data_IF_942458279358
#
_entry.id   IF_942458279358
#
_cell.length_a   1.000
_cell.length_b   1.000
_cell.length_c   1.000
_cell.angle_alpha   90.00
_cell.angle_beta   90.00
_cell.angle_gamma   90.00
#
_symmetry.space_group_name_H-M   'P 1'
#
loop_
_entity.id
_entity.type
_entity.pdbx_description
1 polymer ?
#
# COMPACT_ATOMS: atom_id res chain seq x y z
N UNK A 1 5.17 -41.69 102.27
CA UNK A 1 6.37 -41.05 102.65
C UNK A 1 7.07 -40.10 101.69
N UNK A 2 7.02 -39.06 102.62
CA UNK A 2 7.69 -37.72 102.31
C UNK A 2 9.11 -37.93 101.98
N UNK A 3 10.06 -37.73 100.97
CA UNK A 3 10.27 -35.85 101.20
C UNK A 3 10.04 -35.32 100.19
N UNK A 4 9.86 -33.67 100.16
CA UNK A 4 10.82 -32.65 100.23
C UNK A 4 11.50 -32.17 99.63
N UNK A 5 11.70 -31.48 98.61
CA UNK A 5 12.76 -30.25 98.53
C UNK A 5 12.90 -28.63 97.34
N UNK A 6 12.26 -28.24 97.48
CA UNK A 6 13.42 -26.36 97.49
C UNK A 6 12.69 -26.48 95.62
N UNK A 7 12.69 -25.12 95.61
CA UNK A 7 12.67 -24.04 94.53
C UNK A 7 13.93 -23.83 94.74
N UNK A 8 14.47 -22.76 93.36
CA UNK A 8 14.54 -21.61 93.16
C UNK A 8 13.78 -20.94 91.92
N UNK A 9 13.71 -19.21 91.86
CA UNK A 9 13.50 -18.83 91.12
C UNK A 9 13.97 -18.86 89.90
N UNK A 10 13.88 -18.64 88.65
CA UNK A 10 14.66 -17.58 87.30
C UNK A 10 13.99 -17.78 86.29
N UNK A 11 13.56 -15.90 86.29
CA UNK A 11 13.36 -15.07 85.20
C UNK A 11 13.75 -15.21 84.01
N UNK A 12 13.19 -15.35 83.06
CA UNK A 12 13.53 -15.03 82.11
C UNK A 12 12.47 -14.36 80.65
N UNK A 13 11.88 -13.29 80.69
CA UNK A 13 11.53 -12.24 79.11
C UNK A 13 10.86 -13.71 78.00
N UNK A 14 9.30 -13.10 77.91
CA UNK A 14 8.23 -13.84 76.70
C UNK A 14 8.91 -12.91 75.72
N UNK A 15 9.70 -13.59 74.55
CA UNK A 15 10.09 -13.13 73.40
C UNK A 15 9.07 -12.57 72.19
N UNK A 16 7.79 -11.70 72.01
CA UNK A 16 7.54 -11.26 71.30
C UNK A 16 8.02 -11.44 70.24
N UNK A 17 7.56 -12.63 69.24
CA UNK A 17 7.84 -13.02 67.47
C UNK A 17 6.71 -11.92 67.25
N UNK A 18 7.36 -10.43 66.85
CA UNK A 18 6.71 -9.82 65.58
C UNK A 18 7.56 -10.23 64.02
N UNK A 19 5.90 -11.09 63.35
CA UNK A 19 5.37 -11.29 62.18
C UNK A 19 4.86 -10.65 61.72
N UNK A 20 6.19 -9.73 60.83
CA UNK A 20 6.17 -9.20 59.83
C UNK A 20 6.02 -9.25 58.49
N UNK A 21 4.01 -8.77 58.35
CA UNK A 21 3.92 -9.11 57.28
C UNK A 21 4.46 -7.92 56.07
N UNK A 22 5.18 -8.66 55.19
CA UNK A 22 5.70 -7.79 54.05
C UNK A 22 4.59 -7.94 52.80
N UNK A 23 3.84 -6.94 53.21
CA UNK A 23 3.02 -6.71 51.93
C UNK A 23 4.12 -6.22 51.06
N UNK A 24 3.76 -7.02 50.09
CA UNK A 24 5.14 -6.79 48.51
C UNK A 24 3.84 -6.12 47.46
N UNK A 25 3.99 -4.72 47.36
CA UNK A 25 3.78 -3.84 46.16
C UNK A 25 4.20 -4.12 44.93
N UNK A 26 3.47 -5.47 44.61
CA UNK A 26 3.81 -5.64 43.02
C UNK A 26 3.62 -4.60 42.51
N UNK A 27 4.61 -3.77 41.85
CA UNK A 27 4.41 -3.33 41.20
C UNK A 27 4.56 -3.42 39.55
N UNK A 28 3.10 -3.83 39.45
CA UNK A 28 2.61 -4.06 37.46
C UNK A 28 2.96 -2.91 37.06
N UNK A 29 4.29 -3.48 36.05
CA UNK A 29 4.88 -2.34 35.28
C UNK A 29 3.85 -2.59 34.16
N UNK A 30 2.65 -1.51 34.04
CA UNK A 30 2.05 -1.29 32.95
C UNK A 30 3.08 -0.98 31.79
N UNK A 31 3.11 -2.53 31.08
CA UNK A 31 3.86 -2.09 29.85
C UNK A 31 3.14 -1.44 28.83
N UNK A 32 4.09 -0.24 28.63
CA UNK A 32 3.81 1.18 27.70
C UNK A 32 3.84 0.40 26.63
N UNK A 33 2.57 0.01 25.97
CA UNK A 33 3.70 -0.70 24.66
C UNK A 33 3.96 0.44 24.08
N UNK A 34 5.12 -0.20 22.93
CA UNK A 34 6.04 0.38 22.49
C UNK A 34 5.38 1.19 21.17
N UNK A 35 5.48 2.90 21.41
CA UNK A 35 4.76 3.54 19.88
C UNK A 35 4.93 2.53 18.78
N UNK A 36 4.16 2.10 17.92
CA UNK A 36 4.14 2.14 16.77
C UNK A 36 5.42 2.47 15.95
N UNK A 37 6.50 2.08 16.00
CA UNK A 37 7.18 2.75 14.74
C UNK A 37 6.70 2.70 13.17
N UNK A 38 6.80 3.71 12.78
CA UNK A 38 6.67 4.12 11.36
C UNK A 38 7.79 5.17 10.69
N UNK A 39 7.56 4.65 9.63
CA UNK A 39 8.90 5.43 8.66
C UNK A 39 7.81 5.61 7.52
N UNK A 40 8.92 6.40 6.65
CA UNK A 40 8.51 6.93 5.42
C UNK A 40 10.04 7.29 4.54
N UNK A 41 10.34 6.46 3.58
CA UNK A 41 11.32 6.92 2.51
C UNK A 41 11.06 7.65 0.98
N UNK A 42 9.54 7.61 1.04
CA UNK A 42 8.85 8.31 -0.10
C UNK A 42 8.89 9.97 0.05
N UNK A 43 9.68 10.47 -0.64
CA UNK A 43 10.20 12.34 -0.66
C UNK A 43 8.38 12.75 -0.90
N UNK A 44 7.95 13.77 -0.15
CA UNK A 44 6.74 14.40 0.06
C UNK A 44 5.62 13.36 0.72
N UNK A 45 6.01 12.21 1.34
CA UNK A 45 5.34 11.79 1.66
C UNK A 45 5.50 11.02 3.71
N UNK A 46 4.82 11.02 3.96
CA UNK A 46 5.02 10.65 5.75
C UNK A 46 3.70 9.59 5.98
N UNK A 47 4.61 8.70 6.82
CA UNK A 47 3.78 7.52 7.64
C UNK A 47 4.19 7.69 8.79
N UNK A 48 2.65 8.15 10.05
CA UNK A 48 3.22 8.81 11.22
C UNK A 48 2.00 8.25 12.24
N UNK A 49 2.68 7.29 13.50
CA UNK A 49 1.16 6.98 14.13
C UNK A 49 0.83 8.26 14.86
N UNK A 50 -0.80 7.23 14.48
CA UNK A 50 -2.16 8.40 14.89
C UNK A 50 -3.37 7.35 15.57
N UNK A 51 -3.93 8.13 16.49
CA UNK A 51 -4.76 6.99 17.31
C UNK A 51 -6.31 7.62 16.67
N UNK A 52 -6.10 8.62 15.94
CA UNK A 52 -7.83 9.43 15.57
C UNK A 52 -7.77 9.59 14.25
N UNK A 53 -8.54 9.58 13.39
CA UNK A 53 -8.81 10.45 12.17
C UNK A 53 -9.73 11.31 12.23
N UNK A 54 -9.70 12.55 11.89
CA UNK A 54 -10.55 13.54 11.94
C UNK A 54 -11.41 13.09 11.13
N UNK A 55 -12.17 14.40 11.06
CA UNK A 55 -13.45 13.96 10.00
C UNK A 55 -12.93 14.80 8.34
N UNK A 56 -13.47 14.31 7.44
CA UNK A 56 -13.36 15.13 5.70
C UNK A 56 -13.32 16.34 6.49
N UNK A 57 -12.29 17.01 5.72
CA UNK A 57 -12.22 18.35 5.37
C UNK A 57 -13.36 19.21 4.39
N UNK A 58 -13.82 18.23 3.14
CA UNK A 58 -14.82 18.15 2.18
C UNK A 58 -16.01 17.49 2.34
N UNK A 59 -16.48 16.70 3.59
CA UNK A 59 -16.98 15.95 3.93
C UNK A 59 -17.69 14.84 3.20
N UNK A 60 -16.81 14.83 2.37
CA UNK A 60 -17.01 13.36 1.23
C UNK A 60 -17.82 13.60 -0.19
N UNK A 61 -17.49 14.89 -0.09
CA UNK A 61 -18.08 15.59 -1.65
C UNK A 61 -17.06 14.91 -3.09
N UNK A 62 -18.15 14.02 -3.41
CA UNK A 62 -17.93 13.19 -4.73
C UNK A 62 -18.42 13.61 -5.79
N UNK A 63 -18.18 14.19 -6.74
CA UNK A 63 -18.73 14.30 -8.34
C UNK A 63 -19.51 13.33 -8.70
N UNK A 64 -20.88 12.77 -9.21
CA UNK A 64 -21.23 12.19 -10.07
C UNK A 64 -19.97 11.19 -11.04
N UNK A 65 -19.78 11.93 -11.77
CA UNK A 65 -18.37 11.49 -12.76
C UNK A 65 -17.47 10.36 -11.97
N UNK A 66 -17.01 10.86 -10.66
CA UNK A 66 -16.48 9.88 -10.24
C UNK A 66 -16.45 9.07 -9.02
N UNK A 67 -18.02 8.42 -9.17
CA UNK A 67 -18.66 7.93 -8.33
C UNK A 67 -17.99 6.19 -8.29
N UNK A 68 -17.30 5.65 -9.88
CA UNK A 68 -16.68 4.52 -9.67
C UNK A 68 -15.50 4.30 -8.91
N UNK A 69 -14.72 5.71 -8.49
CA UNK A 69 -13.79 5.54 -7.71
C UNK A 69 -13.87 5.28 -6.13
N UNK A 70 -15.06 5.48 -5.46
CA UNK A 70 -15.42 5.29 -4.08
C UNK A 70 -16.18 3.50 -4.09
N UNK A 71 -14.85 2.82 -3.49
CA UNK A 71 -15.37 1.60 -2.91
C UNK A 71 -16.22 1.66 -1.95
N UNK A 72 -16.79 0.53 -1.92
CA UNK A 72 -18.00 0.22 -0.75
C UNK A 72 -17.17 -0.97 0.43
N UNK A 73 -17.43 0.04 1.74
CA UNK A 73 -16.66 -0.74 2.38
C UNK A 73 -17.41 -1.81 3.35
N UNK A 74 -16.04 -2.71 3.12
CA UNK A 74 -16.74 -4.37 3.83
C UNK A 74 -16.42 -4.33 4.97
N UNK A 75 -14.55 -3.97 5.47
CA UNK A 75 -14.21 -3.70 6.70
C UNK A 75 -14.42 -2.99 7.91
N UNK A 76 -14.13 -3.36 9.08
CA UNK A 76 -14.55 -2.61 10.17
C UNK A 76 -13.24 -1.10 10.40
N UNK A 77 -12.53 -1.34 9.51
CA UNK A 77 -11.97 0.17 9.40
C UNK A 77 -12.39 0.74 8.42
N UNK A 78 -12.75 0.07 7.18
CA UNK A 78 -13.57 1.07 6.52
C UNK A 78 -14.85 1.94 6.48
N UNK A 79 -15.49 1.14 7.39
CA UNK A 79 -16.30 1.73 7.91
C UNK A 79 -16.28 2.74 8.90
N UNK A 80 -14.74 2.79 9.77
CA UNK A 80 -14.78 3.65 10.87
C UNK A 80 -14.41 4.99 9.84
N UNK A 81 -13.86 4.99 8.83
CA UNK A 81 -13.49 5.77 7.82
C UNK A 81 -14.57 6.76 6.64
N UNK A 82 -15.61 5.68 6.74
CA UNK A 82 -16.81 6.40 6.09
C UNK A 82 -17.99 7.29 7.29
N UNK A 83 -17.50 6.58 8.36
CA UNK A 83 -18.11 7.39 9.70
C UNK A 83 -17.77 8.96 9.31
N UNK A 84 -16.48 8.99 9.31
CA UNK A 84 -15.52 10.48 8.96
C UNK A 84 -15.75 11.16 7.94
N UNK A 85 -16.90 10.68 6.94
CA UNK A 85 -17.49 11.40 5.99
C UNK A 85 -16.05 11.49 4.63
N UNK A 86 -15.32 10.32 4.73
CA UNK A 86 -14.17 10.08 3.91
C UNK A 86 -14.92 9.68 3.02
N UNK A 87 -14.12 9.36 1.46
CA UNK A 87 -14.47 8.61 0.56
C UNK A 87 -13.24 7.48 0.46
N UNK A 88 -13.81 6.55 0.99
CA UNK A 88 -13.06 4.98 0.79
C UNK A 88 -12.66 4.69 -0.92
N UNK A 89 -11.61 4.25 -0.89
CA UNK A 89 -11.28 3.64 -2.20
C UNK A 89 -10.52 2.40 -3.07
N UNK A 90 -10.30 1.97 -1.57
CA UNK A 90 -9.42 0.69 -1.44
C UNK A 90 -9.29 0.38 -0.21
N UNK A 91 -9.42 -0.88 -0.16
CA UNK A 91 -9.40 -1.64 1.54
C UNK A 91 -8.23 -2.80 1.11
N UNK A 92 -7.30 -3.24 1.98
CA UNK A 92 -5.86 -4.28 1.26
C UNK A 92 -5.39 -4.60 2.80
N UNK A 93 -5.44 -5.92 3.09
CA UNK A 93 -4.74 -6.39 4.92
C UNK A 93 -3.44 -6.26 4.39
N UNK A 94 -2.24 -6.15 5.47
CA UNK A 94 -1.45 -5.91 5.59
C UNK A 94 -0.64 -6.64 6.82
N UNK A 95 -0.44 -7.21 7.09
CA UNK A 95 -0.33 -8.69 8.08
C UNK A 95 -1.74 -8.61 8.76
N UNK A 96 -1.88 -8.31 10.04
CA UNK A 96 -2.57 -8.11 11.46
C UNK A 96 -3.52 -6.92 11.13
N UNK A 97 -3.05 -5.99 10.38
CA UNK A 97 -3.49 -4.71 10.03
C UNK A 97 -4.55 -4.42 8.86
N UNK A 98 -5.41 -3.86 8.83
CA UNK A 98 -6.03 -3.45 7.33
C UNK A 98 -6.15 -1.93 7.11
N UNK A 99 -5.22 -2.22 6.03
CA UNK A 99 -5.26 -0.39 5.08
C UNK A 99 -6.25 -0.03 4.31
N UNK A 100 -7.03 1.16 4.31
CA UNK A 100 -7.15 1.41 4.01
C UNK A 100 -7.15 2.67 3.42
N UNK A 101 -7.54 3.18 1.91
CA UNK A 101 -6.96 4.46 1.44
C UNK A 101 -8.57 5.03 0.87
N UNK A 102 -8.07 6.35 1.34
CA UNK A 102 -9.44 7.30 1.01
C UNK A 102 -9.18 8.77 0.90
N UNK A 103 -9.43 9.46 0.46
CA UNK A 103 -9.98 10.74 -0.17
C UNK A 103 -10.66 11.81 0.49
N UNK A 104 -10.72 13.07 0.82
CA UNK A 104 -12.08 13.86 1.04
C UNK A 104 -12.93 13.97 -0.48
N UNK A 105 -12.63 14.10 -1.60
CA UNK A 105 -13.34 14.52 -2.57
C UNK A 105 -12.71 14.16 -4.00
N UNK A 106 -12.73 14.28 -5.02
CA UNK A 106 -12.20 14.32 -6.40
C UNK A 106 -12.57 15.36 -7.25
N UNK A 107 -11.58 15.61 -8.29
CA UNK A 107 -12.00 16.26 -9.39
C UNK A 107 -12.02 15.36 -10.40
N UNK A 108 -13.34 15.82 -11.54
CA UNK A 108 -13.07 15.52 -12.83
C UNK A 108 -12.39 15.96 -13.79
N UNK A 109 -11.83 14.87 -14.30
CA UNK A 109 -10.74 15.39 -15.37
C UNK A 109 -11.58 14.67 -16.67
N UNK A 110 -10.65 14.81 -17.58
CA UNK A 110 -10.87 13.89 -19.08
C UNK A 110 -10.70 12.91 -19.07
N UNK A 111 -11.65 12.19 -20.36
CA UNK A 111 -10.99 11.01 -20.57
C UNK A 111 -11.76 9.69 -19.27
N UNK A 112 -12.62 9.74 -18.51
CA UNK A 112 -12.89 9.46 -17.52
C UNK A 112 -11.87 9.18 -16.20
N UNK A 113 -11.30 10.07 -16.12
CA UNK A 113 -10.26 10.29 -15.08
C UNK A 113 -10.56 11.19 -14.04
N UNK A 114 -10.38 10.64 -12.28
CA UNK A 114 -10.84 11.49 -11.69
C UNK A 114 -9.51 11.85 -10.74
N UNK A 115 -9.08 13.03 -10.12
CA UNK A 115 -7.87 13.25 -9.45
C UNK A 115 -8.84 13.57 -8.00
N UNK A 116 -7.94 13.00 -6.93
CA UNK A 116 -7.93 12.32 -5.54
C UNK A 116 -7.79 14.10 -5.14
N UNK A 117 -8.68 14.15 -3.88
CA UNK A 117 -8.33 15.47 -2.55
C UNK A 117 -8.05 15.40 -1.64
N UNK A 118 -6.95 15.19 -1.21
CA UNK A 118 -6.61 15.08 0.35
C UNK A 118 -6.41 13.23 0.35
N UNK A 119 -5.78 12.87 -0.81
CA UNK A 119 -5.52 11.02 -0.63
C UNK A 119 -4.65 11.03 0.18
N UNK A 120 -4.98 9.97 1.15
CA UNK A 120 -4.27 9.60 2.76
C UNK A 120 -4.21 7.62 2.60
N UNK A 121 -3.59 7.18 3.03
CA UNK A 121 -3.38 5.92 3.59
C UNK A 121 -3.69 5.87 5.77
N UNK A 122 -5.22 5.09 5.54
CA UNK A 122 -5.12 4.33 7.46
C UNK A 122 -4.78 3.56 7.30
N UNK A 123 -4.04 2.95 7.92
CA UNK A 123 -3.36 1.42 8.45
C UNK A 123 -4.03 1.18 10.05
N UNK A 124 -4.82 0.18 10.39
CA UNK A 124 -6.07 -0.34 11.34
C UNK A 124 -5.46 -1.10 12.03
N UNK A 125 -6.02 -1.28 12.80
CA UNK A 125 -6.11 -2.55 13.81
C UNK A 125 -7.27 -3.14 14.50
N UNK A 126 -7.87 -3.52 14.14
CA UNK A 126 -9.44 -4.08 13.36
C UNK A 126 -10.17 -3.07 13.02
N UNK A 127 -10.86 -1.91 14.21
CA UNK A 127 -11.23 -0.62 13.82
C UNK A 127 -10.87 0.50 14.33
N UNK A 128 -9.10 0.27 15.23
CA UNK A 128 -8.42 1.36 15.45
C UNK A 128 -7.50 1.48 14.80
N UNK A 129 -8.22 3.18 14.59
CA UNK A 129 -6.21 3.72 13.57
C UNK A 129 -5.15 3.77 14.53
N UNK A 130 -4.08 3.59 13.66
CA UNK A 130 -2.60 2.99 14.11
C UNK A 130 -1.54 4.28 13.74
N UNK A 131 -2.26 4.42 12.44
CA UNK A 131 -0.67 5.39 11.57
C UNK A 131 -1.62 5.69 10.20
N UNK A 132 -1.49 6.75 10.20
CA UNK A 132 -1.54 7.84 9.11
C UNK A 132 -0.59 7.59 8.03
N UNK A 133 -0.45 7.60 6.78
CA UNK A 133 -0.02 8.09 5.60
C UNK A 133 -0.43 9.18 5.22
N UNK A 134 0.25 10.02 4.44
CA UNK A 134 -0.04 11.49 4.08
C UNK A 134 0.55 12.42 3.44
N UNK A 135 0.75 12.75 2.09
CA UNK A 135 1.05 14.00 1.53
C UNK A 135 1.65 15.24 1.75
N UNK A 136 2.85 15.96 1.76
CA UNK A 136 3.01 17.14 2.70
C UNK A 136 2.15 18.10 1.18
N UNK A 137 1.74 19.12 1.44
CA UNK A 137 0.89 20.18 0.59
C UNK A 137 1.76 20.71 -0.49
N UNK A 138 2.94 20.58 -0.37
CA UNK A 138 3.90 21.22 -1.45
C UNK A 138 4.64 19.94 -2.04
N UNK A 139 4.15 19.04 -1.87
CA UNK A 139 4.71 17.79 -2.97
C UNK A 139 3.88 17.73 -4.39
N UNK A 140 2.81 18.75 -4.54
CA UNK A 140 2.19 18.16 -5.61
C UNK A 140 1.65 17.55 -6.37
N UNK A 141 1.62 15.75 -5.03
CA UNK A 141 1.11 14.88 -5.57
C UNK A 141 0.58 13.97 -4.65
N UNK A 142 -0.37 13.02 -4.43
CA UNK A 142 -1.69 12.92 -3.04
C UNK A 142 -1.31 10.98 -3.37
N UNK A 143 -1.49 10.20 -1.98
CA UNK A 143 -1.59 9.34 -2.05
C UNK A 143 -3.08 8.33 -2.30
N UNK A 144 -2.56 7.58 -3.28
CA UNK A 144 -4.15 6.72 -3.95
C UNK A 144 -4.26 5.42 -3.63
N UNK A 145 -4.98 4.14 -4.41
CA UNK A 145 -5.26 2.99 -3.66
C UNK A 145 -4.36 2.15 -3.49
N UNK A 146 -4.31 1.43 -2.64
CA UNK A 146 -3.44 0.16 -2.53
C UNK A 146 -3.69 -0.98 -3.01
N UNK A 147 -2.91 -1.70 -3.93
CA UNK A 147 -3.05 -3.32 -4.04
C UNK A 147 -1.90 -4.44 -3.16
N UNK A 148 -2.50 -5.32 -3.45
CA UNK A 148 -1.46 -6.36 -2.40
C UNK A 148 -0.70 -7.18 -3.49
N UNK A 149 0.61 -7.26 -2.77
CA UNK A 149 1.87 -7.40 -3.49
C UNK A 149 2.14 -9.19 -3.05
N UNK A 150 2.07 -9.96 -4.42
CA UNK A 150 2.58 -11.19 -3.61
C UNK A 150 3.74 -11.78 -2.49
N UNK A 151 4.41 -11.01 -2.28
CA UNK A 151 4.93 -10.41 -0.72
C UNK A 151 4.44 -10.56 0.17
N UNK A 152 3.46 -9.95 0.33
CA UNK A 152 2.25 -9.25 1.23
C UNK A 152 2.45 -8.03 1.65
N UNK A 153 3.36 -7.51 1.21
CA UNK A 153 3.25 -5.82 0.99
C UNK A 153 2.16 -5.04 -0.07
N UNK A 154 2.07 -4.15 0.53
CA UNK A 154 0.83 -3.59 -0.68
C UNK A 154 1.87 -2.56 -1.51
N UNK A 155 1.11 -2.50 -2.76
CA UNK A 155 1.79 -1.50 -3.87
C UNK A 155 0.60 0.06 -3.48
N UNK A 156 1.05 0.82 -3.63
CA UNK A 156 1.12 2.40 -3.28
C UNK A 156 0.79 2.64 -4.57
N UNK A 157 -0.77 3.55 -4.87
CA UNK A 157 -0.75 4.04 -6.17
C UNK A 157 -0.78 5.39 -5.67
N UNK A 158 -0.35 6.14 -6.87
CA UNK A 158 -0.64 7.95 -7.17
C UNK A 158 -1.96 8.53 -7.04
N UNK A 159 -2.52 9.30 -6.17
CA UNK A 159 -3.85 9.61 -6.63
C UNK A 159 -4.18 10.69 -7.53
N UNK A 160 -3.22 11.61 -7.63
CA UNK A 160 -3.74 12.27 -9.21
C UNK A 160 -3.53 11.83 -10.55
N UNK A 161 -4.85 10.71 -10.84
CA UNK A 161 -5.37 10.31 -12.29
C UNK A 161 -4.58 9.42 -12.87
N UNK A 162 -4.75 8.95 -13.51
CA UNK A 162 -3.67 7.34 -14.15
C UNK A 162 -1.93 7.81 -13.52
N UNK A 163 -1.73 7.66 -12.18
CA UNK A 163 -0.27 7.62 -12.31
C UNK A 163 0.07 6.35 -11.84
N UNK A 164 1.55 6.47 -12.21
CA UNK A 164 2.40 5.07 -11.47
C UNK A 164 2.25 4.60 -10.06
N UNK A 165 2.75 3.48 -9.35
CA UNK A 165 2.41 3.56 -8.24
C UNK A 165 3.82 4.09 -7.66
N UNK A 166 3.21 5.08 -6.45
CA UNK A 166 4.38 5.69 -5.79
C UNK A 166 5.55 4.96 -4.76
N UNK A 167 5.08 3.92 -4.11
CA UNK A 167 5.76 2.81 -2.92
C UNK A 167 5.25 2.10 -2.89
N UNK A 168 5.59 1.20 -1.53
CA UNK A 168 5.16 0.24 -1.14
C UNK A 168 5.12 0.09 0.02
N UNK A 169 3.82 -0.08 0.93
CA UNK A 169 3.48 -0.60 2.18
C UNK A 169 4.01 -1.64 3.43
N UNK A 170 5.03 -1.62 3.83
CA UNK A 170 5.48 -2.71 4.52
C UNK A 170 5.29 -3.26 6.43
N UNK A 171 5.13 -4.11 6.38
CA UNK A 171 5.12 -4.49 8.01
C UNK A 171 6.68 -5.19 8.01
N UNK A 172 7.28 -4.02 9.02
CA UNK A 172 8.97 -4.51 9.33
C UNK A 172 9.01 -4.71 10.59
N UNK A 173 9.60 -5.35 11.40
CA UNK A 173 10.18 -5.67 12.70
C UNK A 173 9.17 -4.86 13.38
N UNK A 174 8.12 -5.71 13.21
CA UNK A 174 6.73 -5.12 14.04
C UNK A 174 6.45 -3.54 14.23
N UNK A 175 7.36 -2.46 13.01
CA UNK A 175 6.72 -1.42 12.60
C UNK A 175 5.98 -1.33 11.04
N UNK A 176 6.12 -0.24 10.71
CA UNK A 176 5.10 0.44 9.32
C UNK A 176 6.26 1.03 8.52
N UNK A 177 6.59 0.65 7.16
CA UNK A 177 7.29 1.61 6.54
C UNK A 177 6.67 1.81 5.34
N UNK A 178 6.75 2.91 4.93
CA UNK A 178 6.74 2.83 3.18
C UNK A 178 7.94 3.29 2.63
N UNK A 179 7.97 2.74 2.03
CA UNK A 179 9.65 2.45 1.05
C UNK A 179 9.47 2.83 -0.59
N UNK A 180 10.17 3.23 -1.34
CA UNK A 180 10.30 3.33 -2.91
C UNK A 180 9.72 1.59 -3.13
N UNK A 181 9.24 2.03 -4.57
CA UNK A 181 9.11 0.32 -5.30
C UNK A 181 9.95 -0.24 -5.75
N UNK A 182 10.17 -1.24 -5.42
CA UNK A 182 11.10 -2.49 -4.96
C UNK A 182 11.84 -2.36 -6.81
N UNK A 183 12.87 -3.01 -6.80
CA UNK A 183 13.45 -3.53 -8.16
C UNK A 183 12.79 -3.90 -9.02
N UNK A 184 12.19 -5.15 -8.32
CA UNK A 184 11.82 -6.50 -9.27
C UNK A 184 10.37 -6.37 -8.12
N UNK A 185 9.35 -7.27 -9.16
CA UNK A 185 7.86 -7.82 -8.08
C UNK A 185 7.81 -9.15 -8.44
N UNK A 186 7.63 -10.22 -7.28
CA UNK A 186 7.47 -11.35 -7.45
C UNK A 186 6.14 -12.14 -7.98
N UNK A 187 5.43 -12.76 -9.11
CA UNK A 187 4.07 -13.08 -9.50
C UNK A 187 3.95 -14.26 -10.07
N UNK A 188 2.94 -14.83 -9.55
CA UNK A 188 2.93 -16.94 -10.21
C UNK A 188 3.61 -17.18 -9.06
N UNK A 189 3.33 -17.15 -7.97
CA UNK A 189 4.47 -18.04 -6.77
C UNK A 189 5.72 -18.08 -7.30
N UNK A 190 6.11 -16.62 -7.47
CA UNK A 190 7.93 -16.29 -7.97
C UNK A 190 7.98 -17.24 -9.38
N UNK A 191 7.39 -17.42 -9.92
CA UNK A 191 8.07 -17.85 -11.30
C UNK A 191 8.12 -16.81 -12.18
N UNK A 192 7.36 -15.92 -11.90
CA UNK A 192 7.46 -14.53 -12.91
C UNK A 192 8.06 -13.37 -11.86
N UNK A 193 8.91 -12.92 -12.91
CA UNK A 193 9.71 -11.55 -12.20
C UNK A 193 9.56 -10.65 -13.11
N UNK A 194 8.63 -9.63 -12.40
CA UNK A 194 8.84 -8.14 -13.00
C UNK A 194 10.05 -7.00 -12.91
N UNK A 195 10.77 -6.66 -13.62
CA UNK A 195 11.52 -5.46 -13.07
C UNK A 195 10.52 -4.23 -13.08
N UNK A 196 11.04 -3.54 -11.79
CA UNK A 196 10.33 -2.33 -12.43
C UNK A 196 10.66 -1.30 -13.56
N UNK A 197 9.86 -1.24 -13.95
CA UNK A 197 9.45 0.08 -15.63
C UNK A 197 8.68 1.01 -15.04
N UNK A 198 8.02 1.36 -14.24
CA UNK A 198 7.06 2.42 -13.80
C UNK A 198 8.12 3.49 -13.94
N UNK A 199 6.87 4.41 -14.21
CA UNK A 199 7.71 5.46 -14.84
C UNK A 199 8.79 5.97 -16.37
N UNK A 200 9.58 4.91 -16.47
CA UNK A 200 10.43 4.86 -17.51
C UNK A 200 9.52 4.91 -19.14
N UNK A 201 10.29 5.72 -19.98
CA UNK A 201 9.87 5.69 -21.03
C UNK A 201 9.83 4.00 -21.51
N UNK A 202 8.66 3.80 -22.93
CA UNK A 202 8.27 2.93 -23.24
C UNK A 202 9.78 1.90 -24.03
N UNK A 203 10.16 2.79 -24.54
CA UNK A 203 11.79 1.94 -25.29
C UNK A 203 12.47 1.30 -24.09
N UNK A 204 12.96 2.24 -23.31
CA UNK A 204 13.57 2.00 -22.13
C UNK A 204 13.12 0.54 -21.26
N UNK A 205 11.47 0.78 -21.06
CA UNK A 205 10.86 -0.17 -20.29
C UNK A 205 11.03 -1.60 -21.01
N UNK A 206 11.07 -1.35 -22.16
CA UNK A 206 10.61 -2.17 -23.46
C UNK A 206 12.69 -3.31 -23.57
N UNK A 207 13.33 -2.18 -23.45
CA UNK A 207 14.78 -3.28 -23.46
C UNK A 207 15.00 -3.62 -22.21
N UNK A 208 14.60 -3.31 -20.70
CA UNK A 208 14.48 -3.89 -19.60
C UNK A 208 14.24 -5.41 -19.49
N UNK A 209 12.33 -5.03 -20.00
CA UNK A 209 11.44 -6.54 -20.17
C UNK A 209 12.47 -7.61 -20.88
N UNK A 210 12.72 -7.06 -22.15
CA UNK A 210 13.39 -8.27 -22.91
C UNK A 210 14.83 -8.78 -22.39
N UNK A 211 15.35 -7.87 -21.41
CA UNK A 211 16.69 -8.24 -20.79
C UNK A 211 16.37 -9.16 -19.77
N UNK A 212 15.07 -9.20 -19.31
CA UNK A 212 14.79 -10.13 -17.82
C UNK A 212 13.49 -10.89 -18.36
N UNK A 213 14.25 -11.66 -19.96
CA UNK A 213 12.83 -13.12 -20.39
C UNK A 213 11.81 -13.03 -20.73
N UNK A 214 10.98 -11.38 -21.15
CA UNK A 214 9.99 -11.18 -21.21
C UNK A 214 10.25 -10.97 -22.93
N UNK A 215 9.39 -11.56 -23.47
CA UNK A 215 9.29 -11.73 -24.95
C UNK A 215 7.95 -10.75 -25.15
N UNK A 216 8.09 -9.72 -26.35
CA UNK A 216 7.43 -9.27 -26.79
C UNK A 216 6.04 -10.33 -27.59
N UNK A 217 5.06 -10.30 -27.52
CA UNK A 217 3.99 -10.83 -28.16
C UNK A 217 3.15 -9.66 -29.37
N UNK A 218 3.15 -10.92 -30.20
CA UNK A 218 2.60 -9.84 -31.30
C UNK A 218 0.49 -10.16 -31.07
N UNK A 219 0.23 -9.07 -31.58
CA UNK A 219 -0.87 -9.20 -31.16
C UNK A 219 -1.84 -10.64 -32.35
N UNK A 220 -2.73 -11.16 -31.95
CA UNK A 220 -3.54 -11.83 -32.70
C UNK A 220 -3.83 -11.41 -34.29
N UNK A 221 -4.58 -10.73 -33.96
CA UNK A 221 -5.31 -9.40 -35.16
C UNK A 221 -4.47 -8.16 -35.44
N UNK A 222 -4.36 -7.73 -36.04
CA UNK A 222 -3.41 -6.64 -36.80
C UNK A 222 -4.21 -5.48 -36.56
N UNK A 223 -3.82 -4.48 -36.31
CA UNK A 223 -4.53 -3.62 -35.22
C UNK A 223 -4.28 -2.31 -36.74
N UNK A 224 -6.03 -1.91 -36.57
CA UNK A 224 -6.18 -1.21 -37.62
C UNK A 224 -4.81 0.21 -37.69
N UNK A 225 -5.23 0.53 -39.50
CA UNK A 225 -4.06 1.82 -40.06
C UNK A 225 -4.15 2.58 -38.71
N UNK A 226 -5.64 3.70 -38.34
CA UNK A 226 -5.58 4.60 -37.84
C UNK A 226 -4.91 4.49 -36.06
N UNK A 227 -5.29 3.22 -35.26
CA UNK A 227 -4.73 3.07 -34.57
C UNK A 227 -3.28 3.18 -34.80
N UNK A 228 -3.12 4.00 -33.08
CA UNK A 228 -1.44 4.18 -32.82
C UNK A 228 -0.46 3.10 -32.77
N UNK A 229 -1.10 1.74 -32.08
CA UNK A 229 -0.26 0.61 -32.07
C UNK A 229 -0.11 0.16 -33.69
N UNK A 230 -0.50 0.39 -34.70
CA UNK A 230 0.03 0.07 -36.28
C UNK A 230 1.07 1.06 -36.09
N UNK A 231 1.13 2.43 -35.75
CA UNK A 231 2.35 3.43 -35.74
C UNK A 231 3.50 2.84 -35.54
N UNK A 232 3.37 2.27 -33.64
CA UNK A 232 3.95 1.68 -33.04
C UNK A 232 5.09 0.64 -33.54
N UNK A 233 4.61 -0.23 -33.97
CA UNK A 233 4.81 -1.95 -34.92
C UNK A 233 5.62 -1.08 -36.15
N UNK A 234 5.57 -0.07 -36.77
CA UNK A 234 6.22 0.59 -37.54
C UNK A 234 7.97 0.60 -37.37
N UNK A 235 7.98 1.48 -35.82
CA UNK A 235 9.28 1.39 -35.23
C UNK A 235 9.61 0.64 -34.15
N UNK A 236 8.95 -0.57 -34.64
CA UNK A 236 9.65 -2.04 -34.09
C UNK A 236 9.05 -2.68 -32.91
N UNK A 237 8.28 -1.81 -32.32
CA UNK A 237 7.03 -2.38 -30.84
C UNK A 237 5.79 -3.20 -31.38
N UNK A 238 6.08 -4.21 -31.42
CA UNK A 238 5.31 -5.33 -32.49
C UNK A 238 4.48 -5.40 -31.51
N UNK A 239 4.57 -5.58 -30.59
CA UNK A 239 3.68 -5.98 -28.78
C UNK A 239 2.83 -4.97 -28.69
N UNK A 240 2.37 -3.35 -29.12
CA UNK A 240 1.23 -2.51 -28.87
C UNK A 240 0.23 -3.77 -29.54
N UNK A 241 -0.74 -3.65 -28.58
CA UNK A 241 -2.24 -4.39 -29.22
C UNK A 241 -2.87 -3.04 -29.40
N UNK A 242 -3.36 -2.41 -29.17
CA UNK A 242 -3.93 -1.08 -29.02
C UNK A 242 -3.66 0.19 -28.56
N UNK A 243 -3.49 1.15 -29.14
CA UNK A 243 -3.77 2.69 -28.63
C UNK A 243 -4.86 3.46 -28.39
N UNK A 244 -4.98 4.50 -27.62
CA UNK A 244 -6.40 5.33 -27.91
C UNK A 244 -5.58 6.71 -28.40
N UNK A 245 -6.63 6.77 -29.92
CA UNK A 245 -6.17 7.65 -30.09
C UNK A 245 -6.83 9.32 -29.70
N UNK A 246 -7.37 9.57 -28.43
CA UNK A 246 -7.78 10.63 -27.70
C UNK A 246 -7.49 10.55 -26.11
N UNK A 247 -6.85 11.99 -25.93
CA UNK A 247 -6.45 12.03 -24.73
C UNK A 247 -5.28 11.82 -23.96
N UNK A 248 -5.06 10.96 -22.93
CA UNK A 248 -4.03 10.63 -22.20
C UNK A 248 -3.05 9.53 -23.51
N UNK A 249 -3.30 9.22 -24.06
CA UNK A 249 -2.77 8.23 -24.83
C UNK A 249 -2.16 7.11 -24.29
N UNK A 250 -3.39 6.22 -23.81
CA UNK A 250 -3.38 4.84 -22.93
C UNK A 250 -2.61 3.96 -24.40
N UNK A 251 -1.64 3.21 -24.12
CA UNK A 251 -1.16 1.99 -25.11
C UNK A 251 -0.85 0.83 -23.46
N UNK A 252 -1.79 -0.44 -24.55
CA UNK A 252 -1.78 -1.64 -24.29
C UNK A 252 -0.71 -2.42 -24.72
N UNK A 253 0.60 -2.87 -23.96
CA UNK A 253 1.35 -3.98 -24.64
C UNK A 253 1.42 -5.21 -23.86
N UNK A 254 2.00 -6.03 -24.84
CA UNK A 254 2.12 -7.40 -24.08
C UNK A 254 3.64 -8.20 -24.26
N UNK A 255 3.40 -8.77 -22.99
CA UNK A 255 4.70 -9.68 -23.25
C UNK A 255 4.58 -10.96 -22.71
N UNK A 256 5.29 -12.17 -23.46
CA UNK A 256 4.97 -13.12 -22.30
C UNK A 256 6.48 -14.18 -21.58
N UNK A 257 6.42 -15.07 -21.04
CA UNK A 257 7.51 -15.38 -20.54
C UNK A 257 6.85 -17.05 -20.23
N UNK A 258 7.52 -17.74 -19.63
CA UNK A 258 7.58 -19.36 -19.51
C UNK A 258 5.84 -19.45 -18.09
N UNK A 259 6.05 -18.30 -16.92
CA UNK A 259 5.22 -18.44 -16.38
C UNK A 259 3.64 -17.73 -16.05
N UNK A 260 4.13 -17.18 -17.09
CA UNK A 260 2.14 -16.25 -18.17
C UNK A 260 2.64 -15.22 -18.96
N UNK A 261 1.76 -14.08 -18.86
CA UNK A 261 1.52 -12.99 -20.13
C UNK A 261 1.86 -11.85 -18.97
N UNK A 262 2.60 -11.16 -19.28
CA UNK A 262 2.39 -9.26 -19.00
C UNK A 262 1.94 -8.17 -19.77
N UNK A 263 0.65 -7.45 -19.12
CA UNK A 263 0.29 -6.62 -19.95
C UNK A 263 0.81 -5.12 -19.56
N UNK A 264 1.44 -4.24 -20.27
CA UNK A 264 2.22 -3.14 -19.81
C UNK A 264 1.14 -1.90 -20.37
N UNK A 265 0.75 -1.06 -19.44
CA UNK A 265 0.05 -0.19 -19.81
C UNK A 265 0.89 1.42 -20.03
N UNK A 266 0.66 2.02 -20.91
CA UNK A 266 1.90 3.45 -21.06
C UNK A 266 0.80 4.38 -21.30
N UNK A 267 1.20 5.67 -20.95
CA UNK A 267 0.07 7.48 -21.38
C UNK A 267 1.31 8.00 -21.77
N UNK A 268 0.64 9.12 -22.60
CA UNK A 268 1.60 10.23 -23.44
C UNK A 268 2.24 9.83 -24.04
N UNK A 269 2.71 10.89 -24.84
CA UNK A 269 3.54 11.05 -26.10
C UNK A 269 2.70 10.17 -27.27
N UNK A 270 2.98 10.72 -28.66
CA UNK A 270 2.78 10.72 -29.47
C UNK A 270 3.31 8.85 -30.20
N UNK A 271 2.45 8.03 -30.50
CA UNK A 271 3.00 7.23 -31.13
C UNK A 271 4.16 6.78 -32.26
N UNK A 272 4.25 8.01 -32.60
CA UNK A 272 5.58 8.14 -33.37
C UNK A 272 7.25 8.39 -33.00
N UNK A 273 6.79 8.56 -31.55
CA UNK A 273 8.14 8.80 -30.46
C UNK A 273 7.60 7.92 -29.36
N UNK A 274 8.26 6.88 -29.47
CA UNK A 274 8.02 6.12 -28.95
C UNK A 274 8.19 6.15 -26.56
N UNK A 275 9.26 6.46 -27.09
CA UNK A 275 10.60 7.35 -26.05
C UNK A 275 9.30 8.28 -24.98
N UNK A 276 8.65 8.76 -25.86
CA UNK A 276 7.55 10.26 -25.13
C UNK A 276 6.29 8.87 -24.08
N UNK A 277 6.17 7.98 -24.69
CA UNK A 277 5.07 7.01 -24.18
C UNK A 277 5.54 6.41 -22.27
N UNK A 278 5.37 6.35 -21.52
CA UNK A 278 5.57 6.27 -20.25
C UNK A 278 4.53 5.19 -19.23
N UNK A 279 5.61 4.47 -18.66
CA UNK A 279 4.75 3.56 -18.33
C UNK A 279 4.03 3.61 -17.14
N UNK A 280 3.25 3.10 -16.74
CA UNK A 280 2.21 3.81 -15.73
C UNK A 280 1.94 2.52 -14.85
N UNK A 281 1.65 1.61 -15.58
CA UNK A 281 0.45 0.01 -14.54
C UNK A 281 1.86 -1.14 -15.99
N UNK A 282 1.15 -2.25 -15.22
CA UNK A 282 1.41 -3.76 -15.86
C UNK A 282 0.76 -4.69 -14.84
N UNK A 283 0.41 -5.88 -15.31
CA UNK A 283 -0.80 -6.87 -14.75
C UNK A 283 -0.46 -7.76 -15.48
N UNK A 284 0.09 -8.98 -14.86
CA UNK A 284 0.30 -10.55 -14.58
C UNK A 284 -0.48 -11.54 -14.98
N UNK A 285 -0.61 -12.01 -16.00
CA UNK A 285 -1.74 -13.42 -16.28
C UNK A 285 -1.14 -14.42 -16.07
N UNK A 286 -1.15 -15.35 -14.86
CA UNK A 286 -0.37 -16.55 -14.52
C UNK A 286 -1.00 -17.52 -15.53
N UNK A 287 -0.13 -18.52 -15.60
CA UNK A 287 -0.89 -19.55 -16.58
C UNK A 287 -1.14 -20.85 -15.57
N UNK A 288 -2.55 -21.03 -15.90
CA UNK A 288 -2.95 -22.07 -15.20
C UNK A 288 -2.08 -23.78 -15.22
N UNK A 289 -1.60 -24.29 -13.90
CA UNK A 289 -1.30 -25.67 -14.06
C UNK A 289 -2.21 -26.42 -14.44
#
# INVERSE_FOLDING_TARGET
MLPSVASPLTRHLASIVSVAVFAGATFGGTASAEPLRTASDIAGASLVPLGKLPHSPERGSLDPFCTQYRAKPTTAAGREVAKRDWIVTSEAPLGRYTVVSFASGFNAGTSAICFARNGNLGVFDGATLVALGYTARKAGWQLGSVDRLENGALLVWGGDGPGAPVGELHEENGGLRLTRVAAESTHCSGRAVVPNVYGKPLDAARKILIAHGWQPLRPREKPDAMDGAATLAKHGIIEAEACSGTGIGYCALRYRNAAGVLGVTTVGGEPDRPSENTVIDYQVACRKQ
#
